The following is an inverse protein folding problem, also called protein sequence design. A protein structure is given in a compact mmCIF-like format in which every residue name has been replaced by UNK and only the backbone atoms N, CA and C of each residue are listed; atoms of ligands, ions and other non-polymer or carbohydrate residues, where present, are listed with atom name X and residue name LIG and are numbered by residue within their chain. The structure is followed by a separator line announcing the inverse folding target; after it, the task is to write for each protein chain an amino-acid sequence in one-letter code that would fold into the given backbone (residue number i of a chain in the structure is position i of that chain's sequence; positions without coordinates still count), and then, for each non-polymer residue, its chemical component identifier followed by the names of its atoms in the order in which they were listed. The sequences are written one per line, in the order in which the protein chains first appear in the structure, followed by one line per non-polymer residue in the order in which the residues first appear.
data_IF_933323548583
#
_entry.id   IF_933323548583
#
_cell.length_a   1.000
_cell.length_b   1.000
_cell.length_c   1.000
_cell.angle_alpha   90.00
_cell.angle_beta   90.00
_cell.angle_gamma   90.00
#
_symmetry.space_group_name_H-M   'P 1'
#
loop_
_entity.id
_entity.type
_entity.pdbx_description
1 polymer ?
#
# COMPACT_ATOMS: atom_id res chain seq x y z
N UNK A 1 49.79 -95.83 -68.51
CA UNK A 1 48.30 -96.52 -68.85
C UNK A 1 47.61 -95.65 -67.91
N UNK A 2 46.68 -95.16 -68.94
CA UNK A 2 45.66 -94.07 -68.54
C UNK A 2 45.51 -94.39 -67.47
N UNK A 3 44.24 -93.48 -66.83
CA UNK A 3 43.07 -92.92 -66.47
C UNK A 3 42.44 -91.73 -65.48
N UNK A 4 41.19 -90.77 -66.35
CA UNK A 4 40.75 -90.15 -65.73
C UNK A 4 41.19 -88.93 -65.17
N UNK A 5 40.93 -87.55 -65.31
CA UNK A 5 39.76 -87.05 -65.58
C UNK A 5 39.07 -86.88 -63.92
N UNK A 6 39.20 -84.73 -63.58
CA UNK A 6 37.89 -84.70 -62.73
C UNK A 6 37.98 -82.97 -63.44
N UNK A 7 37.03 -82.82 -63.75
CA UNK A 7 36.48 -81.21 -64.07
C UNK A 7 36.13 -80.78 -62.54
N UNK A 8 36.30 -79.73 -61.90
CA UNK A 8 34.80 -78.77 -61.16
C UNK A 8 34.80 -77.63 -61.18
N UNK A 9 34.08 -77.40 -61.93
CA UNK A 9 33.28 -76.10 -62.20
C UNK A 9 33.07 -75.17 -60.40
N UNK A 10 34.31 -74.11 -60.18
CA UNK A 10 34.23 -73.37 -58.98
C UNK A 10 32.90 -72.00 -59.61
N UNK A 11 31.86 -72.22 -58.87
CA UNK A 11 30.76 -71.11 -59.12
C UNK A 11 30.76 -69.83 -58.16
N UNK A 12 31.17 -68.94 -59.09
CA UNK A 12 31.06 -67.62 -58.65
C UNK A 12 30.05 -67.10 -57.67
N UNK A 13 29.91 -67.51 -56.01
CA UNK A 13 29.07 -66.39 -55.58
C UNK A 13 28.79 -65.31 -55.36
N UNK A 14 27.66 -64.04 -56.61
CA UNK A 14 28.40 -62.91 -56.08
C UNK A 14 27.34 -62.58 -54.59
N UNK A 15 28.57 -61.84 -53.96
CA UNK A 15 28.37 -61.50 -52.40
C UNK A 15 27.55 -59.84 -52.45
N UNK A 16 25.83 -60.08 -52.69
CA UNK A 16 25.52 -59.03 -52.49
C UNK A 16 25.61 -58.90 -51.29
N UNK A 17 26.55 -56.95 -51.24
CA UNK A 17 26.48 -56.34 -49.85
C UNK A 17 25.29 -55.78 -49.22
N UNK A 18 24.53 -56.28 -48.51
CA UNK A 18 23.35 -55.64 -47.86
C UNK A 18 23.77 -54.32 -46.94
N UNK A 19 23.26 -53.26 -48.12
CA UNK A 19 23.43 -52.00 -47.17
C UNK A 19 22.18 -52.42 -46.02
N UNK A 20 23.22 -52.59 -44.60
CA UNK A 20 22.60 -52.34 -43.57
C UNK A 20 22.50 -50.54 -43.09
N UNK A 21 20.26 -50.60 -43.44
CA UNK A 21 20.02 -49.24 -43.02
C UNK A 21 19.89 -49.41 -41.34
N UNK A 22 21.01 -48.37 -40.94
CA UNK A 22 21.00 -48.05 -40.16
C UNK A 22 19.64 -47.77 -39.27
N UNK A 23 19.02 -48.46 -38.65
CA UNK A 23 17.81 -48.06 -38.00
C UNK A 23 18.48 -47.36 -36.47
N UNK A 24 18.33 -45.98 -36.74
CA UNK A 24 18.72 -45.12 -35.80
C UNK A 24 17.94 -45.91 -34.15
N UNK A 25 18.55 -46.02 -32.97
CA UNK A 25 18.05 -46.40 -32.14
C UNK A 25 16.77 -45.58 -31.25
N UNK A 26 15.82 -45.80 -31.54
CA UNK A 26 14.54 -45.22 -31.31
C UNK A 26 14.65 -45.53 -29.73
N UNK A 27 15.10 -45.92 -29.13
CA UNK A 27 15.14 -46.48 -27.38
C UNK A 27 15.74 -45.45 -27.17
N UNK A 28 16.74 -44.71 -27.53
CA UNK A 28 17.96 -43.10 -26.85
C UNK A 28 16.92 -42.25 -27.67
N UNK A 29 16.30 -41.88 -28.70
CA UNK A 29 15.57 -40.95 -28.96
C UNK A 29 13.82 -40.69 -28.01
N UNK A 30 13.48 -41.83 -27.44
CA UNK A 30 12.57 -42.28 -27.28
C UNK A 30 12.62 -41.74 -25.79
N UNK A 31 14.23 -42.15 -24.59
CA UNK A 31 14.45 -41.27 -23.60
C UNK A 31 14.98 -39.74 -23.46
N UNK A 32 15.78 -39.68 -24.61
CA UNK A 32 16.06 -38.25 -24.85
C UNK A 32 14.55 -37.16 -24.88
N UNK A 33 13.38 -37.63 -25.38
CA UNK A 33 12.56 -37.42 -25.46
C UNK A 33 11.80 -36.94 -23.78
N UNK A 34 11.53 -38.17 -23.37
CA UNK A 34 11.14 -38.17 -22.28
C UNK A 34 11.87 -37.40 -20.76
N UNK A 35 13.27 -37.37 -20.60
CA UNK A 35 14.56 -36.70 -20.47
C UNK A 35 13.68 -35.03 -20.29
N UNK A 36 13.85 -34.27 -22.00
CA UNK A 36 13.57 -33.39 -22.15
C UNK A 36 12.13 -33.44 -21.56
N UNK A 37 10.95 -33.94 -21.36
CA UNK A 37 9.61 -33.43 -20.92
C UNK A 37 9.77 -33.98 -19.46
N UNK A 38 10.67 -34.43 -18.85
CA UNK A 38 10.39 -34.33 -17.85
C UNK A 38 11.79 -33.15 -16.90
N UNK A 39 11.99 -32.49 -17.58
CA UNK A 39 13.18 -31.51 -17.42
C UNK A 39 12.25 -30.49 -17.31
N UNK A 40 11.54 -30.70 -18.52
CA UNK A 40 10.69 -29.01 -18.73
C UNK A 40 9.05 -29.06 -17.54
N UNK A 41 9.03 -30.50 -17.16
CA UNK A 41 7.94 -30.33 -15.64
C UNK A 41 9.02 -29.60 -14.48
N UNK A 42 9.46 -30.04 -14.48
CA UNK A 42 10.47 -29.86 -13.36
C UNK A 42 10.76 -28.64 -13.22
N UNK A 43 11.11 -27.66 -14.38
CA UNK A 43 11.47 -26.14 -14.43
C UNK A 43 10.09 -25.66 -13.92
N UNK A 44 8.75 -26.00 -14.78
CA UNK A 44 7.72 -25.41 -14.84
C UNK A 44 6.94 -25.32 -13.26
N UNK A 45 6.96 -26.44 -12.68
CA UNK A 45 7.29 -26.94 -11.59
C UNK A 45 7.45 -25.61 -10.34
N UNK A 46 9.20 -25.21 -11.09
CA UNK A 46 9.78 -24.93 -10.08
C UNK A 46 9.19 -23.42 -9.94
N UNK A 47 9.05 -23.04 -11.23
CA UNK A 47 9.06 -21.43 -11.78
C UNK A 47 7.45 -21.22 -10.54
N UNK A 48 6.33 -22.62 -11.04
CA UNK A 48 5.18 -21.93 -10.30
C UNK A 48 5.50 -22.17 -9.06
N UNK A 49 5.83 -23.04 -8.56
CA UNK A 49 6.01 -22.37 -6.77
C UNK A 49 6.77 -21.46 -6.42
N UNK A 50 7.53 -20.80 -7.02
CA UNK A 50 8.02 -19.96 -6.60
C UNK A 50 7.20 -18.90 -6.55
N UNK A 51 6.60 -18.62 -7.76
CA UNK A 51 5.40 -17.41 -7.94
C UNK A 51 4.29 -17.84 -7.11
N UNK A 52 3.99 -18.58 -6.57
CA UNK A 52 2.83 -19.21 -5.50
C UNK A 52 3.49 -18.50 -4.19
N UNK A 53 4.66 -19.10 -3.52
CA UNK A 53 5.56 -18.71 -2.50
C UNK A 53 5.33 -17.01 -2.86
N UNK A 54 5.51 -16.22 -3.52
CA UNK A 54 5.64 -14.79 -3.96
C UNK A 54 4.16 -14.30 -4.41
N UNK A 55 3.33 -14.63 -4.41
CA UNK A 55 1.90 -14.14 -4.49
C UNK A 55 0.83 -14.40 -3.25
N UNK A 56 1.42 -15.49 -2.31
CA UNK A 56 0.85 -15.64 -1.25
C UNK A 56 2.16 -14.83 -0.13
N UNK A 57 3.51 -14.29 0.17
CA UNK A 57 3.86 -13.44 0.59
C UNK A 57 3.35 -11.97 0.53
N UNK A 58 3.28 -11.69 -0.98
CA UNK A 58 2.67 -10.44 -1.34
C UNK A 58 0.88 -10.47 -0.33
N UNK A 59 0.16 -11.28 -0.48
CA UNK A 59 -1.45 -11.14 0.39
C UNK A 59 -1.08 -10.83 1.66
N UNK A 60 0.04 -11.78 2.35
CA UNK A 60 0.09 -11.53 3.47
C UNK A 60 0.24 -9.92 3.86
N UNK A 61 1.83 -9.65 3.08
CA UNK A 61 1.96 -8.61 3.42
C UNK A 61 0.87 -7.12 3.68
N UNK A 62 0.14 -7.44 2.16
CA UNK A 62 -1.61 -6.73 1.97
C UNK A 62 -2.12 -6.79 3.30
N UNK A 63 -2.18 -8.16 4.11
CA UNK A 63 -3.36 -8.25 5.19
C UNK A 63 -2.79 -7.98 5.97
N UNK A 64 -1.68 -7.30 6.55
CA UNK A 64 -1.31 -6.91 7.16
C UNK A 64 -1.05 -5.32 7.55
N UNK A 65 -0.66 -5.41 5.95
CA UNK A 65 -0.55 -3.11 5.83
C UNK A 65 -2.65 -2.97 6.16
N UNK A 66 -3.33 -3.80 5.43
CA UNK A 66 -4.82 -3.93 5.89
C UNK A 66 -5.37 -3.67 7.40
N UNK A 67 -4.66 -4.66 8.06
CA UNK A 67 -4.77 -4.19 9.31
C UNK A 67 -4.46 -3.09 10.06
N UNK A 68 -3.67 -2.40 9.96
CA UNK A 68 -2.64 -1.52 10.20
C UNK A 68 -3.46 -0.32 9.98
N UNK A 69 -4.28 -0.10 8.81
CA UNK A 69 -5.10 0.77 8.26
C UNK A 69 -6.20 0.94 8.53
N UNK A 70 -7.08 -0.15 8.72
CA UNK A 70 -8.06 -0.31 9.56
C UNK A 70 -8.30 0.36 10.25
N UNK A 71 -7.00 0.33 11.43
CA UNK A 71 -6.87 0.97 12.83
C UNK A 71 -6.89 2.24 13.05
N UNK A 72 -6.13 2.94 11.72
CA UNK A 72 -5.68 4.09 11.60
C UNK A 72 -7.39 5.26 11.69
N UNK A 73 -8.08 4.87 11.22
CA UNK A 73 -9.66 5.74 11.18
C UNK A 73 -10.46 4.88 11.39
N UNK A 74 -10.31 3.86 13.04
CA UNK A 74 -11.42 3.33 13.13
C UNK A 74 -12.19 4.13 13.88
N UNK A 75 -13.78 3.67 13.62
CA UNK A 75 -14.68 5.03 14.48
C UNK A 75 -14.70 5.78 13.29
N UNK A 76 -14.27 6.42 12.63
CA UNK A 76 -14.24 7.96 11.55
C UNK A 76 -13.56 9.16 12.78
N UNK A 77 -12.78 8.62 13.34
CA UNK A 77 -11.71 9.49 14.31
C UNK A 77 -10.93 10.60 13.28
N UNK A 78 -10.68 10.32 12.30
CA UNK A 78 -9.12 11.67 11.49
C UNK A 78 -10.73 11.90 10.71
N UNK A 79 -11.80 11.01 10.20
CA UNK A 79 -12.67 12.47 9.52
C UNK A 79 -13.68 13.52 10.39
N UNK A 80 -13.64 13.00 11.33
CA UNK A 80 -14.44 13.62 12.50
C UNK A 80 -13.32 14.92 12.98
N UNK A 81 -12.15 14.09 13.13
CA UNK A 81 -10.96 15.62 13.71
C UNK A 81 -10.99 16.29 12.94
N UNK A 82 -10.58 16.07 11.31
CA UNK A 82 -10.35 17.00 10.07
C UNK A 82 -11.42 18.08 9.75
N UNK A 83 -12.89 17.92 10.03
CA UNK A 83 -13.99 18.67 9.96
C UNK A 83 -14.52 19.28 11.05
N UNK A 84 -13.70 19.24 12.46
CA UNK A 84 -13.27 20.02 13.50
C UNK A 84 -12.55 21.23 13.86
N UNK A 85 -11.43 20.74 12.99
CA UNK A 85 -10.22 21.32 12.67
C UNK A 85 -10.80 22.58 11.59
N UNK A 86 -11.15 22.22 10.48
CA UNK A 86 -11.69 23.20 9.55
C UNK A 86 -12.58 23.90 10.05
N UNK A 87 -13.91 23.54 10.84
CA UNK A 87 -14.63 24.48 11.54
C UNK A 87 -13.95 25.15 12.51
N UNK A 88 -13.33 24.78 13.37
CA UNK A 88 -12.32 25.92 14.46
C UNK A 88 -12.03 27.10 13.54
N UNK A 89 -10.94 26.82 12.48
CA UNK A 89 -10.76 27.86 11.60
C UNK A 89 -11.92 28.51 11.17
N UNK A 90 -13.02 28.29 11.19
CA UNK A 90 -13.43 29.09 10.18
C UNK A 90 -14.27 29.88 11.45
N UNK A 91 -14.37 29.37 12.79
CA UNK A 91 -14.98 30.19 14.27
C UNK A 91 -14.22 30.99 14.33
N UNK A 92 -12.47 31.04 14.31
CA UNK A 92 -11.89 31.24 14.58
C UNK A 92 -11.51 33.08 13.78
N UNK A 93 -11.56 32.64 12.38
CA UNK A 93 -11.82 33.55 11.42
C UNK A 93 -13.20 34.78 11.76
N UNK A 94 -14.48 34.24 11.45
CA UNK A 94 -15.44 34.69 12.20
C UNK A 94 -15.72 35.59 13.53
N UNK A 95 -15.42 35.01 15.02
CA UNK A 95 -15.33 35.78 15.54
C UNK A 95 -14.21 36.70 15.55
N UNK A 96 -13.11 37.10 14.70
CA UNK A 96 -12.49 38.66 14.27
C UNK A 96 -12.61 39.16 13.56
N UNK A 97 -13.66 38.91 12.60
CA UNK A 97 -14.43 39.87 11.91
C UNK A 97 -15.72 40.27 12.73
N UNK A 98 -16.40 39.55 13.74
CA UNK A 98 -17.30 39.72 14.93
C UNK A 98 -16.79 41.17 15.66
N UNK A 99 -14.91 40.92 16.12
CA UNK A 99 -14.45 42.47 17.12
C UNK A 99 -14.50 42.93 16.33
N UNK A 100 -13.88 43.18 15.00
CA UNK A 100 -13.78 44.06 14.04
C UNK A 100 -14.94 45.13 14.25
N UNK A 101 -15.86 44.07 13.34
CA UNK A 101 -17.51 45.29 13.37
C UNK A 101 -17.88 46.00 15.08
N UNK A 102 -17.78 44.74 15.87
CA UNK A 102 -18.20 45.30 17.12
C UNK A 102 -17.31 47.01 17.31
N UNK A 103 -16.13 46.41 17.13
CA UNK A 103 -15.26 47.86 17.21
C UNK A 103 -15.25 48.84 16.60
N UNK A 104 -16.22 48.89 15.45
CA UNK A 104 -16.50 49.68 14.72
C UNK A 104 -18.25 50.35 14.83
N UNK A 105 -18.87 49.32 15.13
CA UNK A 105 -20.27 50.12 15.08
C UNK A 105 -21.14 49.58 16.08
N UNK A 106 -20.78 49.20 17.47
CA UNK A 106 -20.79 48.69 18.67
C UNK A 106 -19.55 48.50 19.72
N UNK A 107 -19.04 49.86 19.93
CA UNK A 107 -18.18 49.60 20.93
C UNK A 107 -17.97 49.08 22.13
N UNK A 108 -19.49 49.27 22.67
CA UNK A 108 -19.76 48.42 24.19
C UNK A 108 -19.97 47.09 24.07
N UNK A 109 -20.20 46.41 22.86
CA UNK A 109 -20.38 44.89 22.87
C UNK A 109 -18.30 44.35 22.36
N UNK A 110 -17.15 45.57 22.19
CA UNK A 110 -16.56 44.87 22.14
C UNK A 110 -15.68 44.22 23.05
N UNK A 111 -15.69 44.35 24.02
CA UNK A 111 -15.13 43.62 25.22
C UNK A 111 -15.51 42.04 25.04
N UNK A 112 -17.28 41.79 24.89
CA UNK A 112 -17.48 40.35 24.77
C UNK A 112 -17.53 40.02 23.62
N UNK A 113 -16.68 40.62 22.50
CA UNK A 113 -16.56 39.73 20.99
C UNK A 113 -14.94 39.69 21.25
N UNK A 114 -14.19 40.14 22.12
CA UNK A 114 -13.08 40.10 21.98
C UNK A 114 -12.79 39.25 23.11
N UNK A 115 -14.28 38.35 24.18
CA UNK A 115 -14.08 37.52 24.97
C UNK A 115 -13.95 36.51 23.94
N UNK A 116 -15.21 35.77 23.14
CA UNK A 116 -15.53 34.75 22.22
C UNK A 116 -14.61 35.13 20.88
N UNK A 117 -13.98 36.22 20.35
CA UNK A 117 -12.23 35.61 19.89
C UNK A 117 -11.43 34.92 20.62
N UNK A 118 -10.65 34.92 22.00
CA UNK A 118 -9.84 34.53 22.97
C UNK A 118 -10.64 33.42 23.13
N UNK A 119 -11.79 32.58 23.44
CA UNK A 119 -12.28 31.45 23.27
C UNK A 119 -12.07 30.90 22.10
N UNK A 120 -12.47 31.26 20.92
CA UNK A 120 -12.30 30.38 19.82
C UNK A 120 -10.65 30.35 19.35
N UNK A 121 -9.84 31.24 20.13
CA UNK A 121 -8.60 30.86 19.55
C UNK A 121 -8.38 29.80 20.79
N UNK A 122 -8.73 29.80 21.73
CA UNK A 122 -8.29 28.67 22.92
C UNK A 122 -8.88 27.21 21.99
N UNK A 123 -10.25 27.45 22.32
CA UNK A 123 -10.25 26.18 21.74
C UNK A 123 -9.27 25.63 20.78
N UNK A 124 -8.94 26.16 19.50
CA UNK A 124 -7.99 25.97 18.38
C UNK A 124 -7.05 25.14 19.07
N UNK A 125 -6.51 25.95 19.86
CA UNK A 125 -4.95 25.61 20.17
C UNK A 125 -5.42 24.12 21.15
N UNK A 126 -6.62 24.00 21.61
CA UNK A 126 -6.87 22.36 22.65
C UNK A 126 -7.27 21.89 21.23
N UNK A 127 -7.85 22.01 20.41
CA UNK A 127 -8.43 21.07 19.71
C UNK A 127 -6.94 21.01 18.66
N UNK A 128 -5.81 21.53 18.48
CA UNK A 128 -4.65 20.68 18.10
C UNK A 128 -3.68 20.03 18.93
N UNK A 129 -4.02 19.82 20.42
CA UNK A 129 -3.37 18.88 21.21
C UNK A 129 -4.35 18.01 21.44
N UNK A 130 -5.49 17.62 20.86
CA UNK A 130 -6.34 16.69 20.97
C UNK A 130 -5.97 16.09 19.42
N UNK A 131 -5.37 16.53 17.98
CA UNK A 131 -4.82 16.27 17.60
C UNK A 131 -3.46 15.09 17.61
N UNK A 132 -2.54 15.81 18.29
CA UNK A 132 -1.46 15.41 18.34
C UNK A 132 -1.60 14.40 19.50
N UNK A 133 -2.78 14.26 20.50
CA UNK A 133 -2.97 12.88 20.96
C UNK A 133 -3.72 11.85 20.59
N UNK A 134 -4.43 11.95 19.61
CA UNK A 134 -5.09 11.13 18.50
C UNK A 134 -3.77 10.57 17.38
N UNK A 135 -3.32 11.47 16.86
CA UNK A 135 -2.37 10.78 16.29
C UNK A 135 -1.10 9.71 17.23
N UNK A 136 -0.83 10.35 18.35
CA UNK A 136 0.17 9.00 18.51
C UNK A 136 -0.87 7.71 19.21
N UNK A 137 -1.94 8.04 19.55
CA UNK A 137 -2.84 6.86 20.00
C UNK A 137 -3.47 6.07 18.69
N UNK A 138 -3.55 6.77 17.52
CA UNK A 138 -3.60 5.77 16.36
C UNK A 138 -2.45 5.40 15.56
N UNK A 139 -1.18 5.40 16.45
CA UNK A 139 -0.22 5.15 15.22
C UNK A 139 0.11 3.72 16.30
N UNK A 140 0.00 3.75 17.52
CA UNK A 140 0.37 2.94 18.32
C UNK A 140 -0.98 1.82 18.21
N UNK A 141 -1.77 2.09 17.94
CA UNK A 141 -2.89 0.74 17.94
C UNK A 141 -2.70 0.36 16.44
N UNK A 142 -2.67 1.21 15.08
CA UNK A 142 -2.14 0.60 13.99
C UNK A 142 -0.91 -0.23 13.84
N UNK A 143 0.36 0.29 14.68
CA UNK A 143 1.62 -1.33 15.05
C UNK A 143 0.79 -2.30 15.23
N UNK A 144 0.25 -1.88 16.85
CA UNK A 144 -0.34 -2.88 17.54
C UNK A 144 -1.04 -4.24 16.27
N UNK A 145 -2.16 -3.65 15.65
CA UNK A 145 -2.58 -5.00 14.89
C UNK A 145 -1.52 -5.58 13.55
N UNK A 146 -0.76 -4.33 13.48
CA UNK A 146 0.04 -4.85 12.02
C UNK A 146 0.58 -5.99 12.70
N UNK A 147 1.45 -6.02 14.01
CA UNK A 147 2.42 -6.77 14.47
C UNK A 147 1.74 -8.08 15.09
N UNK A 148 0.21 -7.65 15.41
CA UNK A 148 -0.67 -9.16 16.24
C UNK A 148 -0.88 -10.08 14.94
N UNK A 149 -1.56 -9.19 13.41
CA UNK A 149 -1.56 -9.99 12.28
C UNK A 149 -0.90 -10.64 11.56
N UNK A 150 0.62 -10.01 11.52
CA UNK A 150 1.81 -10.76 10.93
C UNK A 150 2.03 -11.76 11.90
N UNK A 151 2.05 -11.98 13.52
CA UNK A 151 2.07 -12.98 14.17
C UNK A 151 1.40 -14.42 14.37
N UNK A 152 0.00 -14.06 13.57
CA UNK A 152 -0.99 -14.43 13.20
C UNK A 152 -0.76 -15.27 11.98
N UNK A 153 -0.30 -14.73 10.40
CA UNK A 153 0.26 -15.71 9.68
C UNK A 153 1.62 -16.35 9.34
N UNK A 154 2.51 -15.43 9.94
CA UNK A 154 3.95 -16.08 10.25
C UNK A 154 3.89 -17.42 10.13
N UNK A 155 3.09 -18.41 11.26
CA UNK A 155 3.23 -19.57 11.39
C UNK A 155 2.89 -20.49 10.07
N UNK A 156 2.20 -20.23 9.22
CA UNK A 156 1.42 -20.67 8.23
C UNK A 156 2.62 -21.06 7.18
N UNK A 157 3.94 -20.52 6.52
CA UNK A 157 4.22 -20.15 5.76
C UNK A 157 5.70 -21.58 4.98
N UNK A 158 6.25 -21.96 6.25
CA UNK A 158 7.35 -22.88 6.18
C UNK A 158 6.43 -24.22 5.32
N UNK A 159 7.20 -24.37 4.09
CA UNK A 159 7.41 -25.31 3.43
C UNK A 159 8.23 -25.93 2.71
N UNK A 160 8.66 -27.03 3.11
CA UNK A 160 9.96 -27.88 2.50
C UNK A 160 9.56 -28.79 1.40
N UNK A 161 9.58 -28.41 0.46
CA UNK A 161 9.40 -29.37 -1.03
C UNK A 161 11.25 -29.94 -1.19
N UNK A 162 11.47 -31.14 -1.48
CA UNK A 162 13.04 -31.98 -1.94
C UNK A 162 13.93 -30.96 -2.40
N UNK A 163 13.40 -30.10 -3.65
CA UNK A 163 14.42 -29.31 -3.97
C UNK A 163 14.26 -27.27 -3.93
N UNK A 164 13.10 -27.50 -2.59
CA UNK A 164 12.95 -25.87 -2.67
C UNK A 164 12.36 -25.65 -1.21
N UNK A 165 13.40 -25.14 -0.31
CA UNK A 165 13.35 -24.57 1.33
C UNK A 165 12.95 -23.53 1.00
N UNK A 166 11.19 -23.17 1.96
CA UNK A 166 11.09 -22.09 2.09
C UNK A 166 10.95 -21.56 3.97
N UNK A 167 11.23 -20.09 4.33
CA UNK A 167 11.52 -19.76 5.33
C UNK A 167 10.09 -19.50 6.20
N UNK A 168 10.49 -18.78 7.90
CA UNK A 168 9.79 -18.29 8.24
C UNK A 168 9.56 -16.65 7.55
N UNK A 169 8.93 -15.89 6.87
CA UNK A 169 8.60 -14.38 6.41
C UNK A 169 9.66 -13.72 7.89
N UNK A 170 10.29 -12.87 7.50
CA UNK A 170 10.46 -11.35 8.45
C UNK A 170 9.89 -10.79 8.17
N UNK A 171 9.21 -9.57 9.20
CA UNK A 171 8.74 -8.52 9.25
C UNK A 171 10.26 -7.17 9.52
N UNK A 172 10.15 -7.11 8.06
CA UNK A 172 11.60 -5.93 7.96
C UNK A 172 11.17 -4.44 8.13
N UNK A 173 10.07 -3.88 7.53
CA UNK A 173 9.53 -2.54 7.53
C UNK A 173 8.02 -2.33 8.21
N UNK A 174 7.75 -1.69 8.55
CA UNK A 174 6.55 -1.00 8.83
C UNK A 174 6.65 0.37 8.74
N UNK A 175 5.70 0.83 7.87
CA UNK A 175 5.47 2.54 7.88
C UNK A 175 4.24 3.10 8.00
N UNK A 176 4.08 3.90 8.74
CA UNK A 176 2.69 4.82 8.23
C UNK A 176 2.80 5.98 7.67
N UNK A 177 1.93 6.43 6.90
CA UNK A 177 1.95 7.41 5.83
C UNK A 177 0.62 7.71 5.39
N UNK A 178 0.64 8.45 3.88
CA UNK A 178 -0.05 8.99 3.46
C UNK A 178 -0.57 8.57 1.86
N UNK A 179 -1.54 8.67 1.37
CA UNK A 179 -1.12 8.23 0.37
C UNK A 179 -1.39 9.39 -0.80
N UNK A 180 -0.32 9.50 -1.95
CA UNK A 180 0.13 10.34 -2.63
C UNK A 180 -1.07 11.10 -3.46
N UNK A 181 -1.25 12.15 -3.62
CA UNK A 181 -2.72 12.75 -4.42
C UNK A 181 -4.05 12.56 -3.68
N UNK A 182 -3.75 12.52 -2.70
CA UNK A 182 -4.97 11.89 -1.53
C UNK A 182 -5.59 13.34 -1.12
N UNK A 183 -6.53 13.95 -1.69
CA UNK A 183 -7.16 15.24 -0.51
C UNK A 183 -7.70 14.78 1.12
N UNK A 184 -7.72 15.44 1.63
CA UNK A 184 -9.07 15.13 2.98
C UNK A 184 -10.24 15.10 2.21
N UNK A 185 -10.75 14.57 3.64
CA UNK A 185 -12.59 14.53 3.55
C UNK A 185 -13.10 15.83 3.83
N UNK A 186 -12.89 16.83 3.64
CA UNK A 186 -13.30 17.76 4.02
C UNK A 186 -13.51 18.75 2.28
N UNK A 187 -15.02 18.82 2.81
CA UNK A 187 -15.44 20.07 1.96
C UNK A 187 -14.75 21.39 2.34
N UNK A 188 -14.63 21.98 0.57
CA UNK A 188 -14.65 23.07 0.69
C UNK A 188 -15.87 24.23 1.22
N UNK A 189 -15.55 24.63 2.89
CA UNK A 189 -16.60 25.23 3.97
C UNK A 189 -17.22 26.38 3.24
N UNK A 190 -18.44 26.12 2.81
CA UNK A 190 -19.10 28.11 2.29
C UNK A 190 -19.34 28.43 3.39
N UNK A 191 -19.81 29.82 3.22
CA UNK A 191 -20.76 31.01 3.92
C UNK A 191 -19.97 31.80 4.27
N UNK A 192 -18.60 32.02 4.07
CA UNK A 192 -17.70 33.16 4.45
C UNK A 192 -17.18 33.37 3.14
N UNK A 193 -17.08 34.34 2.20
CA UNK A 193 -16.67 34.91 1.30
C UNK A 193 -15.39 35.13 1.34
N UNK A 194 -14.72 36.07 2.09
CA UNK A 194 -13.43 35.88 2.15
C UNK A 194 -12.54 35.19 2.57
N UNK A 195 -12.83 34.43 3.34
CA UNK A 195 -12.13 33.05 3.77
C UNK A 195 -12.04 32.03 2.32
N UNK A 196 -12.94 32.22 1.93
CA UNK A 196 -13.21 31.04 0.72
C UNK A 196 -12.22 31.58 -0.56
N UNK A 197 -12.09 32.70 -0.44
CA UNK A 197 -10.80 33.74 -1.55
C UNK A 197 -9.79 33.82 -1.01
N UNK A 198 -9.66 33.55 0.18
CA UNK A 198 -8.22 33.19 0.48
C UNK A 198 -8.04 31.98 0.45
N UNK A 199 -8.53 30.68 0.99
CA UNK A 199 -8.17 29.72 0.53
C UNK A 199 -7.91 29.36 -0.32
N UNK A 200 -9.10 29.81 -1.75
CA UNK A 200 -8.57 29.40 -3.14
C UNK A 200 -7.06 30.71 -3.21
N UNK A 201 -6.68 31.69 -3.24
CA UNK A 201 -5.76 32.22 -3.20
C UNK A 201 -4.59 31.69 -2.62
N UNK A 202 -4.80 31.05 -1.84
CA UNK A 202 -3.56 29.83 -0.79
C UNK A 202 -3.34 29.03 -1.81
N UNK A 203 -4.54 28.17 -2.27
CA UNK A 203 -4.01 26.58 -3.03
C UNK A 203 -4.87 25.98 -1.79
N UNK A 204 -5.34 26.33 -1.14
CA UNK A 204 -5.47 24.86 -0.10
C UNK A 204 -6.39 24.10 -0.37
N UNK A 205 -7.54 24.47 -1.09
CA UNK A 205 -8.30 23.89 -1.77
C UNK A 205 -8.12 23.29 -3.27
N UNK A 206 -8.75 21.86 -3.08
CA UNK A 206 -8.50 21.43 -4.83
C UNK A 206 -9.24 21.85 -5.88
N UNK A 207 -8.64 22.26 -7.17
CA UNK A 207 -9.22 22.75 -8.13
C UNK A 207 -10.06 21.83 -9.29
N UNK A 208 -10.86 20.90 -8.44
CA UNK A 208 -11.56 19.68 -9.04
C UNK A 208 -12.95 20.74 -9.17
N UNK A 209 -13.31 20.04 -10.04
CA UNK A 209 -14.72 20.64 -11.14
C UNK A 209 -16.05 19.88 -9.88
N UNK A 210 -15.97 18.86 -9.56
CA UNK A 210 -16.74 17.78 -9.29
C UNK A 210 -16.71 18.16 -7.61
N UNK A 211 -16.16 18.33 -6.76
CA UNK A 211 -15.72 18.22 -5.20
C UNK A 211 -14.57 19.32 -5.09
N UNK A 212 -15.03 19.92 -4.47
CA UNK A 212 -13.51 20.85 -3.98
C UNK A 212 -13.67 20.55 -2.47
N UNK A 213 -12.45 19.91 -1.98
CA UNK A 213 -12.36 19.10 -1.11
C UNK A 213 -10.74 20.29 -0.48
N UNK A 214 -10.88 20.75 0.56
CA UNK A 214 -9.33 20.52 1.57
C UNK A 214 -8.43 20.02 1.13
N UNK A 215 -6.96 20.35 0.43
CA UNK A 215 -5.91 19.85 0.27
C UNK A 215 -5.54 18.96 1.81
N UNK A 216 -4.72 18.00 1.75
CA UNK A 216 -3.49 17.36 3.17
C UNK A 216 -2.43 17.91 3.00
N UNK A 217 -1.69 17.91 4.16
CA UNK A 217 -0.25 18.01 4.56
C UNK A 217 0.26 19.50 4.12
N UNK A 218 -0.41 20.33 4.27
CA UNK A 218 -0.17 21.69 4.12
C UNK A 218 -0.39 22.01 5.52
N UNK A 219 0.48 23.52 5.81
CA UNK A 219 0.03 24.04 7.05
C UNK A 219 -1.19 25.43 7.27
N UNK A 220 -2.37 25.48 6.77
CA UNK A 220 -3.08 25.89 6.95
C UNK A 220 -3.63 26.88 7.23
N UNK A 221 -2.64 28.36 7.17
CA UNK A 221 -2.94 29.55 8.15
C UNK A 221 -4.21 30.13 7.96
N UNK A 222 -4.39 31.54 8.71
CA UNK A 222 -5.39 32.41 8.76
C UNK A 222 -4.82 33.52 8.42
N UNK A 223 -5.55 34.41 7.76
CA UNK A 223 -5.06 35.74 7.54
C UNK A 223 -5.05 36.40 8.48
N UNK A 224 -4.08 37.68 8.39
CA UNK A 224 -3.82 39.07 9.31
C UNK A 224 -3.63 37.94 10.79
N UNK A 225 -4.08 38.38 11.63
CA UNK A 225 -3.24 38.52 13.30
C UNK A 225 -3.26 37.65 13.83
N UNK A 226 -4.17 36.24 12.73
CA UNK A 226 -4.86 34.94 13.83
C UNK A 226 -3.59 33.84 12.74
N UNK A 227 -2.53 34.76 12.10
CA UNK A 227 -1.82 34.10 11.29
C UNK A 227 -1.06 32.75 11.76
N UNK A 228 -0.75 33.50 13.12
CA UNK A 228 -0.06 32.27 14.11
C UNK A 228 -0.37 30.86 14.45
N UNK A 229 -2.09 31.03 14.35
CA UNK A 229 -2.45 29.24 14.19
C UNK A 229 -2.45 28.89 13.20
N UNK A 230 -2.51 27.45 13.29
CA UNK A 230 -1.84 26.62 12.00
C UNK A 230 -2.88 25.24 12.01
N UNK A 231 -3.79 25.13 11.29
CA UNK A 231 -4.77 23.78 10.94
C UNK A 231 -4.09 22.85 9.95
N UNK A 232 -3.72 21.74 10.42
CA UNK A 232 -3.43 20.68 10.00
C UNK A 232 -4.19 19.59 9.36
N UNK A 233 -5.09 19.60 8.49
CA UNK A 233 -5.67 18.55 7.77
C UNK A 233 -5.06 17.54 7.23
N UNK A 234 -5.84 16.36 7.86
CA UNK A 234 -5.23 14.52 7.84
C UNK A 234 -5.74 14.39 5.66
N UNK A 235 -4.67 13.58 5.31
CA UNK A 235 -4.98 13.00 3.99
C UNK A 235 -6.34 12.02 4.53
N UNK A 236 -7.50 12.27 3.99
CA UNK A 236 -8.37 10.71 4.21
C UNK A 236 -9.24 11.10 2.87
N UNK A 237 -9.79 9.73 1.96
CA UNK A 237 -10.86 9.08 1.33
C UNK A 237 -12.05 10.41 1.65
N UNK A 238 -12.52 10.98 1.08
CA UNK A 238 -13.92 11.66 0.92
C UNK A 238 -15.32 10.67 0.89
N UNK A 239 -16.55 10.87 1.79
CA UNK A 239 -17.56 9.95 1.05
C UNK A 239 -18.01 10.54 -0.15
N UNK A 240 -18.43 9.43 -1.42
CA UNK A 240 -19.12 9.96 -2.35
C UNK A 240 -20.72 9.06 -2.29
N UNK A 241 -21.58 9.97 -2.40
CA UNK A 241 -22.99 9.41 -2.62
C UNK A 241 -23.11 9.18 -0.70
N UNK A 242 -22.77 9.72 -0.14
CA UNK A 242 -23.01 9.03 1.11
C UNK A 242 -22.68 7.58 1.55
N UNK A 243 -21.27 6.97 0.53
CA UNK A 243 -20.96 5.63 0.92
C UNK A 243 -19.74 6.10 1.07
N UNK A 244 -18.52 5.76 2.59
CA UNK A 244 -17.60 5.58 2.83
C UNK A 244 -16.70 5.02 2.08
N UNK A 245 -15.70 4.82 1.69
CA UNK A 245 -14.49 4.19 0.93
C UNK A 245 -14.09 3.12 2.41
N UNK A 246 -13.89 1.71 1.98
CA UNK A 246 -13.56 1.09 2.97
C UNK A 246 -12.02 1.05 3.15
N UNK A 247 -11.29 0.76 3.96
CA UNK A 247 -10.01 0.41 4.02
C UNK A 247 -9.38 -0.91 2.89
N UNK A 248 -8.64 -0.28 2.05
CA UNK A 248 -8.40 -0.92 0.52
C UNK A 248 -6.88 -0.79 0.96
N UNK A 249 -6.28 -2.24 -0.31
CA UNK A 249 -4.95 -2.29 -0.59
C UNK A 249 -4.77 -0.83 -1.68
N UNK A 250 -3.41 -0.57 -1.56
CA UNK A 250 -2.92 0.57 -2.94
C UNK A 250 -1.79 0.05 -3.34
N UNK A 251 -1.48 0.43 -4.41
CA UNK A 251 -0.10 0.41 -5.19
C UNK A 251 1.75 0.81 -4.12
N UNK A 252 2.27 0.10 -3.72
CA UNK A 252 3.07 0.47 -2.93
C UNK A 252 3.64 1.83 -3.53
N UNK A 253 3.94 2.17 -4.53
CA UNK A 253 4.53 3.60 -5.32
C UNK A 253 3.48 4.68 -4.95
N UNK A 254 1.96 4.38 -4.73
CA UNK A 254 1.45 5.54 -3.50
C UNK A 254 1.31 6.32 -2.84
N UNK A 255 2.49 5.15 -1.80
CA UNK A 255 2.58 5.68 -0.36
C UNK A 255 3.79 6.93 -0.24
N UNK A 256 3.20 7.37 0.42
CA UNK A 256 4.35 8.99 1.19
C UNK A 256 4.56 9.20 2.70
N UNK A 257 5.33 9.26 2.81
CA UNK A 257 5.79 9.75 4.59
C UNK A 257 5.07 10.59 4.88
N UNK A 258 4.33 10.56 5.94
CA UNK A 258 4.06 11.59 6.37
C UNK A 258 5.14 13.02 6.87
N UNK A 259 4.95 13.78 7.21
CA UNK A 259 6.11 14.65 7.83
C UNK A 259 5.08 14.78 9.21
N UNK A 260 6.01 14.59 10.13
CA UNK A 260 5.78 14.37 11.58
C UNK A 260 4.49 14.97 12.75
N UNK A 261 4.19 16.47 11.69
CA UNK A 261 2.97 17.13 12.25
C UNK A 261 1.67 16.54 12.06
N UNK A 262 1.25 15.81 10.79
CA UNK A 262 -0.07 15.22 10.60
C UNK A 262 -0.22 13.87 10.78
N UNK A 263 -1.53 13.67 10.85
CA UNK A 263 -1.61 12.21 11.45
C UNK A 263 -2.12 11.42 9.35
N UNK A 264 -1.31 10.38 10.22
CA UNK A 264 -1.37 8.87 8.81
C UNK A 264 -2.67 8.43 8.69
N UNK A 265 -2.58 8.38 7.55
CA UNK A 265 -3.74 7.43 6.91
C UNK A 265 -3.78 6.14 5.87
N UNK A 266 -2.14 5.75 6.22
CA UNK A 266 -1.87 4.56 5.07
C UNK A 266 -0.80 4.30 6.36
N UNK A 267 -1.01 2.85 5.73
CA UNK A 267 0.30 1.77 5.85
C UNK A 267 1.31 1.10 5.41
N UNK A 268 2.17 0.73 5.16
CA UNK A 268 3.32 0.14 4.32
C UNK A 268 4.11 -0.86 5.09
N UNK A 269 3.85 -2.05 4.85
CA UNK A 269 4.68 -3.13 5.19
C UNK A 269 5.50 -3.84 4.43
N UNK A 270 7.09 -4.29 4.39
CA UNK A 270 7.61 -4.91 3.80
C UNK A 270 7.57 -6.11 4.47
N UNK A 271 7.58 -7.13 3.71
CA UNK A 271 7.69 -8.82 4.28
C UNK A 271 9.01 -9.16 3.47
N UNK A 272 10.00 -9.91 4.16
CA UNK A 272 11.31 -10.44 3.22
C UNK A 272 10.79 -11.62 3.90
N UNK A 273 11.61 -13.14 2.59
CA UNK A 273 11.67 -14.26 2.70
C UNK A 273 12.63 -14.94 2.35
N UNK A 274 13.29 -15.51 2.84
CA UNK A 274 14.40 -16.23 2.74
C UNK A 274 13.83 -18.05 1.95
N UNK A 275 14.18 -17.99 0.39
CA UNK A 275 13.90 -18.78 -0.29
C UNK A 275 15.59 -19.67 -0.88
N UNK A 276 15.56 -21.05 -0.76
CA UNK A 276 16.60 -22.18 -1.12
C UNK A 276 16.24 -23.41 -1.76
N UNK A 277 17.71 -23.63 -2.50
CA UNK A 277 17.42 -25.00 -3.00
C UNK A 277 17.74 -26.38 -1.76
N UNK A 278 16.63 -26.85 -1.91
CA UNK A 278 16.34 -28.73 -0.87
C UNK A 278 17.49 -29.38 -1.35
N UNK A 279 18.19 -29.60 -2.43
CA UNK A 279 19.03 -30.05 -3.18
C UNK A 279 20.33 -29.49 -3.76
N UNK A 280 21.29 -29.99 -3.64
CA UNK A 280 22.78 -29.31 -4.57
C UNK A 280 23.23 -28.25 -3.73
N UNK A 281 23.97 -27.16 -4.41
CA UNK A 281 24.81 -25.96 -3.84
C UNK A 281 23.70 -25.29 -3.49
N UNK A 282 23.66 -25.14 -1.87
CA UNK A 282 22.96 -24.11 -1.23
C UNK A 282 23.08 -22.97 -1.98
N UNK A 283 21.44 -22.21 -2.63
CA UNK A 283 21.53 -20.98 -3.43
C UNK A 283 20.19 -20.53 -1.96
N UNK A 284 20.52 -19.55 -1.65
CA UNK A 284 19.85 -18.54 -0.64
C UNK A 284 19.52 -17.63 -1.57
N UNK A 285 18.13 -16.87 -1.73
CA UNK A 285 17.97 -16.06 -2.44
C UNK A 285 16.54 -15.55 -1.62
N UNK A 286 16.99 -14.03 -1.31
CA UNK A 286 15.85 -13.12 -0.57
C UNK A 286 14.44 -12.83 -1.40
N UNK A 287 13.66 -13.19 -0.96
CA UNK A 287 12.35 -12.79 -1.89
C UNK A 287 11.60 -11.41 -1.00
N UNK A 288 11.32 -10.09 -1.39
CA UNK A 288 10.70 -9.07 -1.05
C UNK A 288 9.59 -9.23 -1.49
N UNK A 289 8.23 -8.81 -0.59
CA UNK A 289 7.20 -7.69 -0.49
C UNK A 289 6.58 -6.97 0.39
N UNK A 290 6.10 -5.95 -0.48
CA UNK A 290 5.90 -4.78 0.02
C UNK A 290 3.81 -4.48 -0.42
N UNK A 291 3.29 -4.36 0.72
CA UNK A 291 2.03 -4.07 0.69
C UNK A 291 1.43 -3.14 1.58
N UNK A 292 0.64 -2.37 0.68
CA UNK A 292 0.32 -0.82 1.34
C UNK A 292 -1.04 -1.02 1.29
N UNK A 293 -1.50 0.18 1.86
CA UNK A 293 -3.21 -0.30 2.42
C UNK A 293 -3.73 1.41 2.93
N UNK A 294 -4.28 2.24 2.27
CA UNK A 294 -5.11 3.00 2.75
C UNK A 294 -6.06 2.94 3.71
N UNK A 295 -6.18 3.85 4.74
CA UNK A 295 -7.63 3.44 5.85
C UNK A 295 -8.79 3.87 5.27
N UNK A 296 -9.68 3.75 6.03
CA UNK A 296 -11.49 3.71 5.73
C UNK A 296 -11.36 5.32 5.47
N UNK A 297 -12.24 5.53 4.77
CA UNK A 297 -12.62 7.21 4.28
C UNK A 297 -13.41 7.68 5.67
N UNK A 298 -13.53 8.73 5.40
CA UNK A 298 -14.03 9.63 6.23
C UNK A 298 -16.50 9.41 6.16
N UNK A 299 -16.99 9.14 7.29
CA UNK A 299 -18.43 8.96 7.55
C UNK A 299 -19.21 10.43 7.23
N UNK A 300 -20.05 10.63 6.19
CA UNK A 300 -20.80 11.57 5.74
C UNK A 300 -21.14 11.82 7.56
N UNK A 301 -20.53 13.56 7.75
CA UNK A 301 -21.49 14.22 9.20
C UNK A 301 -22.90 13.99 9.05
N UNK A 302 -23.03 13.69 10.07
CA UNK A 302 -24.47 13.42 10.65
C UNK A 302 -24.35 15.01 11.42
#
# INVERSE_FOLDING_TARGET
MNVLANSIRKKQHVRKQGVRKQRGNMIVLGSLVLGVVGMALMLGYSYGGLLFVHNRLQSTADEVALAGSRKLNDGDRIGQMNNMLARSRQLVFYSRQQLDDASEKYPQLQTIADELLQESREGAQELEGERKKLKVVAQSEALTAMINKFDQVKGSYPMALPWLKVATPKLTKMRLGCIEEMNSNVVELKNIPALENYDKGQGYVSNNPGMKLYKHGVDMKLPGADSDLTFKIAALAAPVEKTVSPARITLANTYKAVNGAHIPSSTQVTLDLEVGTGLGAKAENKMSATGTAASTGASTQQ
#
